data_IF_009357830004
#
_entry.id   IF_009357830004
#
_cell.length_a   1.000
_cell.length_b   1.000
_cell.length_c   1.000
_cell.angle_alpha   90.00
_cell.angle_beta   90.00
_cell.angle_gamma   90.00
#
_symmetry.space_group_name_H-M   'P 1'
#
loop_
_entity.id
_entity.type
_entity.pdbx_description
1 polymer ?
#
# COMPACT_ATOMS: atom_id res chain seq x y z
N UNK A 1 -13.73 -7.96 -1.81
CA UNK A 1 -14.62 -7.23 -3.43
C UNK A 1 -13.66 -6.88 -3.87
N UNK A 2 -13.67 -5.27 -3.89
CA UNK A 2 -12.14 -4.20 -4.43
C UNK A 2 -11.25 -5.16 -4.30
N UNK A 3 -10.58 -5.24 -3.49
CA UNK A 3 -9.21 -6.22 -3.16
C UNK A 3 -8.98 -7.33 -4.19
N UNK A 4 -10.03 -8.42 -4.13
CA UNK A 4 -9.72 -9.09 -5.05
C UNK A 4 -10.18 -9.25 -6.30
N UNK A 5 -11.02 -8.25 -6.55
CA UNK A 5 -10.93 -7.86 -7.99
C UNK A 5 -9.75 -7.26 -8.86
N UNK A 6 -8.84 -6.57 -7.86
CA UNK A 6 -7.60 -6.42 -8.31
C UNK A 6 -6.62 -6.88 -8.51
N UNK A 7 -6.64 -8.08 -7.49
CA UNK A 7 -5.49 -8.95 -7.62
C UNK A 7 -6.21 -9.82 -8.84
N UNK A 8 -7.09 -10.51 -8.90
CA UNK A 8 -7.82 -11.24 -10.25
C UNK A 8 -7.11 -10.19 -11.24
N UNK A 9 -7.71 -9.17 -11.85
CA UNK A 9 -6.82 -8.19 -12.90
C UNK A 9 -5.53 -8.34 -13.03
N UNK A 10 -4.47 -8.09 -12.07
CA UNK A 10 -3.14 -8.13 -12.05
C UNK A 10 -2.94 -9.27 -12.34
N UNK A 11 -3.18 -10.30 -11.79
CA UNK A 11 -2.88 -12.04 -11.91
C UNK A 11 -3.09 -12.70 -13.14
N UNK A 12 -4.08 -12.04 -14.06
CA UNK A 12 -4.96 -12.86 -14.99
C UNK A 12 -5.93 -13.99 -14.60
N UNK A 13 -6.33 -14.28 -13.51
CA UNK A 13 -7.06 -14.94 -12.46
C UNK A 13 -8.11 -14.63 -12.31
N UNK A 14 -9.31 -15.72 -11.96
CA UNK A 14 -10.15 -15.05 -11.63
C UNK A 14 -11.33 -16.39 -9.90
N UNK A 15 -11.49 -15.74 -9.21
CA UNK A 15 -11.74 -16.25 -7.37
C UNK A 15 -12.25 -17.68 -8.23
N UNK A 16 -12.06 -18.64 -7.62
CA UNK A 16 -12.49 -20.01 -7.22
C UNK A 16 -11.37 -21.01 -8.56
N UNK A 17 -11.04 -20.11 -9.29
CA UNK A 17 -9.83 -20.83 -10.37
C UNK A 17 -9.17 -22.52 -9.90
N UNK A 18 -8.81 -23.38 -10.95
CA UNK A 18 -7.63 -23.92 -10.94
C UNK A 18 -6.37 -23.33 -11.62
N UNK A 19 -5.49 -22.91 -10.92
CA UNK A 19 -4.56 -22.28 -11.62
C UNK A 19 -3.18 -23.36 -11.32
N UNK A 20 -2.73 -23.24 -12.42
CA UNK A 20 -1.25 -24.12 -12.94
C UNK A 20 0.11 -22.89 -12.62
N UNK A 21 0.98 -23.31 -11.77
CA UNK A 21 1.65 -22.13 -11.63
C UNK A 21 2.52 -21.95 -12.53
N UNK A 22 3.00 -21.30 -13.34
CA UNK A 22 3.63 -20.64 -14.24
C UNK A 22 4.56 -20.18 -13.88
N UNK A 23 5.62 -19.14 -14.72
CA UNK A 23 6.92 -18.86 -14.32
C UNK A 23 7.02 -17.47 -13.64
N UNK A 24 5.65 -17.23 -13.91
CA UNK A 24 5.52 -15.56 -13.63
C UNK A 24 4.93 -15.58 -11.75
N UNK A 25 3.78 -16.49 -12.00
CA UNK A 25 3.23 -16.81 -10.46
C UNK A 25 4.43 -17.51 -9.25
N UNK A 26 5.66 -18.24 -9.90
CA UNK A 26 6.33 -18.14 -9.34
C UNK A 26 7.71 -17.64 -8.55
N UNK A 27 7.09 -16.30 -9.15
CA UNK A 27 7.88 -14.78 -8.62
C UNK A 27 7.20 -14.71 -7.58
N UNK A 28 6.21 -14.84 -7.47
CA UNK A 28 5.58 -14.12 -6.24
C UNK A 28 5.80 -14.85 -4.69
N UNK A 29 6.00 -14.15 -3.76
CA UNK A 29 6.35 -14.44 -2.18
C UNK A 29 5.25 -14.40 -1.99
N UNK A 30 4.14 -13.79 -1.78
CA UNK A 30 2.85 -13.72 -1.17
C UNK A 30 1.92 -14.66 -2.11
N UNK A 31 2.17 -15.67 -2.68
CA UNK A 31 1.38 -16.45 -3.47
C UNK A 31 0.50 -17.67 -2.54
N UNK A 32 0.90 -17.97 -1.17
CA UNK A 32 0.09 -18.54 -0.58
C UNK A 32 -1.39 -17.57 0.40
N UNK A 33 -0.99 -16.36 0.44
CA UNK A 33 -1.80 -15.17 0.59
C UNK A 33 -3.10 -15.00 -0.49
N UNK A 34 -2.42 -14.47 -1.73
CA UNK A 34 -3.08 -14.25 -2.90
C UNK A 34 -3.89 -15.37 -2.84
N UNK A 35 -3.57 -17.06 -3.25
CA UNK A 35 -4.35 -17.87 -3.07
C UNK A 35 -5.49 -18.07 -2.37
N UNK A 36 -5.42 -17.81 -1.03
CA UNK A 36 -6.60 -17.85 0.17
C UNK A 36 -7.31 -16.45 0.04
N UNK A 37 -7.00 -15.62 -0.53
CA UNK A 37 -7.53 -14.39 -0.63
C UNK A 37 -8.54 -14.71 -1.80
N UNK A 38 -7.93 -15.45 -2.79
CA UNK A 38 -8.84 -15.62 -4.14
C UNK A 38 -9.60 -16.73 -4.25
N UNK A 39 -9.24 -17.78 -3.14
CA UNK A 39 -10.01 -19.07 -2.74
C UNK A 39 -9.55 -19.94 -4.29
N UNK A 40 -8.03 -19.61 -4.75
CA UNK A 40 -7.35 -20.58 -6.14
C UNK A 40 -6.81 -21.55 -5.29
N UNK A 41 -7.29 -23.09 -6.33
CA UNK A 41 -6.67 -24.60 -6.24
C UNK A 41 -5.52 -24.13 -6.98
N UNK A 42 -3.93 -24.37 -6.15
CA UNK A 42 -3.15 -24.17 -6.96
C UNK A 42 -2.15 -25.75 -7.85
N UNK A 43 -2.01 -25.54 -9.17
CA UNK A 43 -1.47 -26.96 -9.45
C UNK A 43 0.23 -26.72 -10.09
N UNK A 44 1.10 -27.76 -9.83
CA UNK A 44 2.33 -27.70 -9.86
C UNK A 44 2.85 -29.03 -10.40
N UNK A 45 4.30 -29.48 -10.87
CA UNK A 45 4.92 -30.60 -11.16
C UNK A 45 5.42 -31.42 -10.30
N UNK A 46 5.02 -30.77 -8.75
CA UNK A 46 5.13 -31.85 -7.42
C UNK A 46 4.07 -31.17 -6.95
N UNK A 47 3.97 -32.33 -6.10
CA UNK A 47 3.22 -31.88 -4.57
C UNK A 47 3.60 -31.09 -3.58
N UNK A 48 3.37 -29.75 -3.30
CA UNK A 48 4.27 -28.57 -2.50
C UNK A 48 2.94 -28.74 -0.87
N UNK A 49 4.05 -28.29 0.43
CA UNK A 49 2.90 -27.33 0.99
C UNK A 49 3.86 -26.35 1.16
N UNK A 50 3.39 -25.24 -0.04
CA UNK A 50 3.89 -23.53 0.09
C UNK A 50 3.62 -22.79 1.01
N UNK A 51 4.78 -22.37 1.63
CA UNK A 51 4.40 -21.44 2.42
C UNK A 51 4.98 -19.76 2.59
N UNK A 52 3.94 -19.02 2.47
CA UNK A 52 4.47 -17.75 2.33
C UNK A 52 4.97 -16.36 3.53
N UNK A 53 5.48 -15.55 2.66
CA UNK A 53 6.48 -15.17 4.35
C UNK A 53 5.74 -14.16 5.23
N UNK A 54 4.50 -14.08 5.29
CA UNK A 54 3.22 -14.05 6.63
C UNK A 54 3.28 -14.99 7.03
N UNK A 55 3.99 -16.50 6.70
CA UNK A 55 3.07 -17.04 7.82
C UNK A 55 1.63 -18.28 7.43
N UNK A 56 1.11 -17.59 6.06
CA UNK A 56 0.29 -18.36 4.87
C UNK A 56 0.82 -20.06 4.52
N UNK A 57 -0.35 -20.96 4.08
CA UNK A 57 0.43 -21.84 3.77
C UNK A 57 -0.69 -22.41 3.08
N UNK A 58 -0.28 -22.85 1.54
CA UNK A 58 -1.46 -23.63 0.67
C UNK A 58 -0.68 -24.87 0.20
N UNK A 59 -1.63 -25.77 0.04
CA UNK A 59 -1.33 -26.95 -0.88
C UNK A 59 -1.36 -26.86 -1.99
N UNK A 60 -0.34 -26.85 -3.15
CA UNK A 60 -0.34 -27.39 -4.29
C UNK A 60 -0.20 -28.72 -4.68
N UNK A 61 -1.24 -29.25 -5.82
CA UNK A 61 -1.19 -30.54 -6.52
C UNK A 61 -0.45 -30.61 -7.49
N UNK A 62 0.17 -31.81 -7.22
CA UNK A 62 1.24 -32.18 -8.72
C UNK A 62 1.43 -33.85 -8.24
N UNK A 63 2.49 -34.17 -9.02
CA UNK A 63 2.70 -35.82 -9.10
C UNK A 63 4.06 -35.95 -7.78
N UNK A 64 3.60 -37.27 -7.15
CA UNK A 64 4.86 -37.74 -5.95
C UNK A 64 4.64 -37.44 -4.97
N UNK A 65 5.46 -37.37 -3.70
CA UNK A 65 5.87 -37.36 -2.39
C UNK A 65 5.02 -35.57 -1.90
N UNK A 66 4.72 -35.51 -1.16
CA UNK A 66 4.83 -34.00 -0.84
C UNK A 66 6.03 -33.60 -0.05
N UNK A 67 6.41 -32.42 -1.00
CA UNK A 67 7.76 -31.47 -0.12
C UNK A 67 7.13 -30.06 -0.08
N UNK A 68 7.81 -29.73 1.17
CA UNK A 68 7.65 -28.20 2.01
C UNK A 68 8.55 -27.46 0.68
N UNK A 69 7.87 -26.03 0.69
CA UNK A 69 8.69 -25.12 0.01
C UNK A 69 8.16 -23.93 0.37
N UNK A 70 9.10 -22.34 0.24
CA UNK A 70 8.79 -21.46 0.64
C UNK A 70 8.75 -20.73 -0.76
N UNK A 71 7.93 -20.00 -0.43
CA UNK A 71 7.59 -18.94 -1.96
C UNK A 71 8.28 -17.68 -1.97
N UNK A 72 9.05 -16.92 -2.65
CA UNK A 72 8.74 -17.29 -3.97
C UNK A 72 9.83 -18.76 -4.45
N UNK A 73 9.01 -19.65 -5.59
CA UNK A 73 10.08 -21.07 -5.83
C UNK A 73 10.82 -20.42 -6.77
N UNK A 74 11.36 -18.79 -7.34
CA UNK A 74 11.87 -18.33 -8.67
C UNK A 74 11.87 -17.22 -7.86
N UNK A 75 13.53 -16.52 -8.12
CA UNK A 75 13.57 -15.27 -8.01
C UNK A 75 13.08 -14.21 -9.03
N UNK A 76 12.74 -13.45 -8.67
CA UNK A 76 12.24 -12.76 -10.13
C UNK A 76 11.27 -11.38 -9.48
N UNK A 77 10.65 -10.29 -10.42
CA UNK A 77 9.73 -9.50 -10.08
C UNK A 77 7.95 -9.70 -10.72
N UNK A 78 7.34 -9.53 -10.01
CA UNK A 78 5.46 -9.76 -11.38
C UNK A 78 5.05 -8.29 -11.17
N UNK A 79 4.91 -8.07 -12.14
CA UNK A 79 4.64 -6.73 -12.46
C UNK A 79 3.50 -5.92 -11.95
N UNK A 80 3.53 -5.46 -10.59
CA UNK A 80 2.09 -4.92 -10.01
C UNK A 80 2.71 -3.15 -9.25
N UNK A 81 1.30 -2.54 -9.26
CA UNK A 81 1.57 -1.49 -8.63
C UNK A 81 0.46 -1.13 -7.70
N UNK A 82 0.41 -0.28 -6.80
CA UNK A 82 -0.73 0.45 -5.66
C UNK A 82 -1.96 0.32 -6.99
N UNK A 83 -3.21 -0.22 -6.20
CA UNK A 83 -4.16 0.36 -6.87
C UNK A 83 -4.93 1.82 -6.31
N UNK A 84 -5.86 2.58 -7.09
CA UNK A 84 -6.16 3.80 -6.97
C UNK A 84 -7.31 3.39 -5.65
N UNK A 85 -7.70 4.07 -4.46
CA UNK A 85 -8.47 4.00 -3.64
C UNK A 85 -10.56 4.59 -4.49
N UNK A 86 -11.20 4.02 -3.91
CA UNK A 86 -12.21 4.83 -4.60
C UNK A 86 -12.67 6.14 -3.97
N UNK A 87 -12.44 7.11 -4.51
CA UNK A 87 -12.54 8.81 -4.05
C UNK A 87 -14.20 8.68 -3.58
N UNK A 88 -15.25 8.33 -4.26
CA UNK A 88 -16.20 8.84 -3.00
C UNK A 88 -16.30 7.97 -1.87
N UNK A 89 -15.52 7.04 -1.89
CA UNK A 89 -15.76 6.49 -0.66
C UNK A 89 -15.41 7.29 0.28
N UNK A 90 -13.83 7.97 -0.15
CA UNK A 90 -13.46 9.14 0.80
C UNK A 90 -14.29 10.51 1.00
N UNK A 91 -14.80 10.83 -0.20
CA UNK A 91 -15.98 12.40 -0.07
C UNK A 91 -16.98 11.75 1.09
N UNK A 92 -17.45 10.85 0.41
CA UNK A 92 -18.92 10.47 1.47
C UNK A 92 -18.61 10.01 3.24
N UNK A 93 -17.05 9.93 3.22
CA UNK A 93 -16.69 9.63 4.51
C UNK A 93 -16.41 11.26 5.62
N UNK A 94 -16.18 12.05 4.68
CA UNK A 94 -15.47 13.04 4.69
C UNK A 94 -16.81 13.97 5.47
N UNK A 95 -18.13 13.81 4.24
CA UNK A 95 -19.39 14.85 4.33
C UNK A 95 -20.09 13.75 5.38
N UNK A 96 -20.25 13.03 5.50
CA UNK A 96 -20.67 12.24 7.15
C UNK A 96 -20.08 12.43 8.66
N UNK A 97 -18.51 13.16 8.35
CA UNK A 97 -17.77 13.31 9.43
C UNK A 97 -17.71 14.61 9.97
N UNK A 98 -17.35 15.70 9.48
CA UNK A 98 -16.69 16.72 8.86
C UNK A 98 -18.05 18.11 8.85
N UNK A 99 -18.44 18.79 9.45
CA UNK A 99 -19.14 20.29 8.92
C UNK A 99 -18.85 20.76 7.75
N UNK A 100 -19.28 21.09 6.30
CA UNK A 100 -18.97 22.08 5.83
C UNK A 100 -19.75 22.92 5.55
N UNK A 101 -19.66 23.96 4.69
CA UNK A 101 -20.57 25.07 4.32
C UNK A 101 -19.64 25.29 2.68
N UNK A 102 -21.07 25.80 2.01
CA UNK A 102 -20.60 25.70 0.70
C UNK A 102 -19.40 26.81 0.06
N UNK A 103 -18.91 26.22 -1.07
CA UNK A 103 -17.70 26.28 -1.29
C UNK A 103 -16.45 25.43 -1.52
N UNK A 104 -15.31 25.69 -1.73
CA UNK A 104 -14.01 24.76 -2.28
C UNK A 104 -13.25 24.23 -1.32
N UNK A 105 -13.03 23.02 -1.43
CA UNK A 105 -11.73 21.93 -0.40
C UNK A 105 -11.36 21.11 -1.08
N UNK A 106 -10.35 20.24 -0.31
CA UNK A 106 -9.71 19.19 -0.39
C UNK A 106 -9.43 18.57 0.16
N UNK A 107 -9.15 16.51 0.29
CA UNK A 107 -8.68 16.03 0.59
C UNK A 107 -7.75 15.03 0.75
N UNK A 108 -6.43 15.23 1.48
CA UNK A 108 -5.19 14.20 1.14
C UNK A 108 -5.57 12.91 1.89
N UNK A 109 -6.19 11.63 0.45
CA UNK A 109 -6.37 10.77 0.75
C UNK A 109 -5.36 10.03 1.71
N UNK A 110 -3.58 10.20 1.28
CA UNK A 110 -2.48 9.59 2.29
C UNK A 110 -2.92 9.79 3.48
N UNK A 111 -2.79 8.95 4.05
CA UNK A 111 -2.48 7.77 5.67
C UNK A 111 -1.51 8.69 6.38
N UNK A 112 -0.38 9.89 5.54
CA UNK A 112 0.82 10.76 5.76
C UNK A 112 0.97 11.80 5.62
N UNK A 113 2.16 12.61 5.65
CA UNK A 113 2.30 13.89 5.03
C UNK A 113 2.54 13.86 3.62
N UNK A 114 2.05 15.19 3.10
CA UNK A 114 2.23 15.07 1.83
C UNK A 114 2.93 16.44 1.13
N UNK A 115 3.72 16.43 0.27
CA UNK A 115 3.81 18.12 -0.32
C UNK A 115 3.19 18.42 -1.29
N UNK A 116 2.52 19.84 -1.74
CA UNK A 116 1.70 20.31 -2.56
C UNK A 116 1.88 21.45 -2.72
N UNK A 117 1.61 21.65 -4.07
CA UNK A 117 1.43 23.62 -4.35
C UNK A 117 -0.15 24.21 -3.85
N UNK A 118 0.05 25.38 -2.42
CA UNK A 118 -1.08 26.09 -2.28
C UNK A 118 -0.73 27.32 -2.62
N UNK A 119 -1.75 27.51 -2.97
CA UNK A 119 -1.68 29.48 -3.53
C UNK A 119 -0.11 29.75 -3.98
N UNK A 120 0.26 28.71 -4.94
CA UNK A 120 1.83 28.54 -5.66
C UNK A 120 2.85 28.72 -4.96
N UNK A 121 2.61 28.13 -3.62
CA UNK A 121 3.70 27.84 -2.81
C UNK A 121 3.80 26.17 -2.23
N UNK A 122 5.02 25.76 -2.00
CA UNK A 122 5.13 24.43 -1.79
C UNK A 122 4.78 24.58 -0.14
N UNK A 123 3.80 23.84 0.02
CA UNK A 123 3.08 23.55 1.30
C UNK A 123 3.17 21.70 1.86
N UNK A 124 3.11 21.55 2.63
CA UNK A 124 3.27 20.25 3.67
C UNK A 124 1.33 20.01 3.76
N UNK A 125 1.07 18.88 3.64
CA UNK A 125 -0.56 18.58 4.25
C UNK A 125 0.00 17.57 5.16
N UNK A 126 -0.98 17.30 6.29
CA UNK A 126 -1.11 16.74 7.18
C UNK A 126 -1.30 15.65 6.88
N UNK A 127 -1.89 13.99 7.48
CA UNK A 127 -2.20 12.62 7.18
C UNK A 127 -3.81 13.09 6.73
N UNK A 128 -4.30 12.45 5.40
CA UNK A 128 -5.86 12.33 6.13
C UNK A 128 -6.33 13.94 6.05
N UNK A 129 -5.64 14.70 5.87
CA UNK A 129 -6.31 16.35 6.08
C UNK A 129 -6.93 17.22 4.89
N UNK A 130 -8.27 17.00 5.42
CA UNK A 130 -9.65 17.99 4.77
C UNK A 130 -9.33 19.23 4.80
N UNK A 131 -8.67 20.22 4.03
CA UNK A 131 -8.89 21.04 4.28
C UNK A 131 -9.70 22.30 3.16
N UNK A 132 -9.47 23.68 3.33
CA UNK A 132 -10.16 24.36 2.38
C UNK A 132 -9.09 25.01 1.13
N UNK A 133 -10.00 25.32 -0.10
CA UNK A 133 -9.74 25.66 -1.43
C UNK A 133 -8.93 24.50 -1.93
N UNK A 134 -8.35 24.55 -2.99
CA UNK A 134 -7.99 24.33 -4.29
C UNK A 134 -5.99 24.08 -4.01
N UNK A 135 -6.13 22.66 -4.35
CA UNK A 135 -4.38 22.62 -3.85
C UNK A 135 -3.85 21.66 -4.76
N UNK A 136 -3.00 21.68 -5.63
CA UNK A 136 -2.18 21.16 -6.55
C UNK A 136 -0.87 20.15 -6.55
N UNK A 137 -0.36 18.86 -6.92
CA UNK A 137 0.74 18.58 -6.42
C UNK A 137 1.91 19.04 -7.51
N UNK A 138 2.79 18.98 -6.77
CA UNK A 138 3.80 19.60 -7.36
C UNK A 138 3.96 18.51 -8.78
N UNK A 139 4.84 19.31 -9.96
CA UNK A 139 5.01 18.46 -11.11
C UNK A 139 6.08 17.47 -10.72
N UNK A 140 6.28 16.12 -11.56
CA UNK A 140 6.78 14.98 -11.30
C UNK A 140 8.09 15.68 -11.77
N UNK A 141 9.24 15.47 -11.34
CA UNK A 141 10.64 15.15 -11.74
C UNK A 141 10.91 14.37 -12.07
N UNK A 142 10.65 14.05 -13.62
CA UNK A 142 11.14 13.38 -14.06
C UNK A 142 12.58 13.34 -15.02
N UNK A 143 13.70 12.41 -14.89
CA UNK A 143 14.83 12.82 -14.95
C UNK A 143 15.05 11.37 -15.74
N UNK A 144 16.01 11.10 -17.19
CA UNK A 144 16.77 9.78 -17.15
C UNK A 144 18.37 9.75 -16.53
N UNK A 145 18.01 9.07 -15.37
CA UNK A 145 19.48 9.43 -14.87
C UNK A 145 19.97 7.77 -15.73
N UNK A 146 21.24 7.80 -15.85
CA UNK A 146 22.28 6.97 -16.78
C UNK A 146 23.46 6.81 -15.65
N UNK A 147 24.07 7.24 -14.68
CA UNK A 147 24.98 6.82 -13.48
C UNK A 147 24.74 7.07 -12.11
N UNK A 148 24.93 5.84 -11.58
CA UNK A 148 24.73 6.41 -9.86
C UNK A 148 25.89 5.85 -9.09
N UNK A 149 26.87 5.69 -9.66
CA UNK A 149 28.24 5.70 -9.37
C UNK A 149 28.49 4.65 -8.10
N UNK A 150 27.02 3.72 -8.19
CA UNK A 150 27.07 2.34 -7.20
C UNK A 150 27.84 1.11 -8.31
N UNK A 151 28.50 0.27 -7.18
CA UNK A 151 29.14 -0.75 -8.10
C UNK A 151 28.11 -2.25 -7.39
N UNK A 152 28.20 -1.72 -6.21
CA UNK A 152 27.63 -3.47 -5.58
C UNK A 152 26.57 -2.91 -4.28
N UNK A 153 24.99 -2.80 -4.90
CA UNK A 153 24.38 -2.04 -4.42
C UNK A 153 22.76 -3.46 -4.21
N UNK A 154 22.61 -2.80 -2.58
CA UNK A 154 21.33 -3.59 -2.64
C UNK A 154 19.86 -2.93 -3.08
N UNK A 155 18.89 -4.02 -3.05
CA UNK A 155 17.82 -3.34 -4.24
C UNK A 155 16.60 -4.10 -3.12
N UNK A 156 15.71 -2.96 -3.30
CA UNK A 156 14.32 -3.02 -2.36
C UNK A 156 13.04 -2.76 -3.19
N UNK A 157 12.00 -4.14 -4.10
CA UNK A 157 11.10 -3.37 -5.06
C UNK A 157 9.90 -3.91 -4.97
N UNK A 158 9.10 -3.54 -5.14
CA UNK A 158 7.33 -3.78 -4.64
C UNK A 158 7.21 -5.26 -6.16
N UNK A 159 6.43 -6.10 -5.22
CA UNK A 159 5.52 -7.29 -5.89
C UNK A 159 4.44 -6.96 -4.95
N UNK A 160 3.37 -7.93 -5.12
CA UNK A 160 2.07 -8.07 -4.76
C UNK A 160 2.24 -8.67 -3.48
N UNK A 161 1.53 -7.33 -2.68
CA UNK A 161 1.73 -7.35 -1.45
C UNK A 161 3.09 -7.82 -0.31
N UNK A 162 3.93 -6.94 -1.03
CA UNK A 162 5.47 -7.50 -0.60
C UNK A 162 6.30 -6.65 -0.99
N UNK A 163 7.64 -6.18 -0.02
CA UNK A 163 8.74 -5.58 -0.65
C UNK A 163 9.89 -6.53 -0.29
N UNK A 164 10.23 -7.18 -1.76
CA UNK A 164 11.34 -7.82 -2.31
C UNK A 164 12.38 -7.39 -1.89
N UNK A 165 13.26 -7.66 -1.60
CA UNK A 165 14.98 -7.89 -1.26
C UNK A 165 15.99 -8.52 -2.11
N UNK A 166 16.88 -7.18 -2.75
CA UNK A 166 18.03 -8.19 -3.13
C UNK A 166 19.50 -7.75 -2.84
N UNK A 167 19.68 -8.53 -2.17
CA UNK A 167 21.36 -8.30 -1.21
C UNK A 167 22.18 -7.46 -2.29
N UNK A 168 23.74 -7.46 -2.07
CA UNK A 168 24.56 -6.88 -2.81
C UNK A 168 25.12 -7.19 -4.33
N UNK A 169 24.30 -6.61 -5.06
CA UNK A 169 24.82 -6.84 -6.52
C UNK A 169 25.14 -5.79 -7.62
N UNK A 170 25.66 -6.19 -8.59
CA UNK A 170 26.60 -5.51 -9.51
C UNK A 170 25.51 -5.39 -10.78
N UNK A 171 24.17 -6.20 -10.76
CA UNK A 171 23.26 -6.11 -11.84
C UNK A 171 22.05 -6.90 -11.54
N UNK A 172 21.13 -6.10 -12.15
CA UNK A 172 19.39 -6.65 -11.93
C UNK A 172 18.67 -5.61 -12.73
N UNK A 173 17.96 -6.82 -13.20
CA UNK A 173 16.79 -6.59 -14.56
C UNK A 173 15.66 -6.90 -13.97
N UNK A 174 14.51 -5.66 -14.26
CA UNK A 174 13.19 -6.68 -13.76
C UNK A 174 11.95 -5.29 -13.87
N UNK A 175 10.72 -6.10 -13.53
CA UNK A 175 9.85 -5.41 -13.96
C UNK A 175 9.17 -4.55 -12.78
N UNK A 176 8.82 -3.55 -12.20
CA UNK A 176 8.02 -3.13 -10.72
C UNK A 176 7.60 -1.93 -10.82
N UNK A 177 6.57 -1.10 -10.26
CA UNK A 177 6.66 0.17 -10.35
C UNK A 177 7.28 1.00 -9.10
N UNK A 178 8.10 0.35 -8.25
CA UNK A 178 8.99 1.15 -6.92
C UNK A 178 10.13 0.14 -6.94
N UNK A 179 11.31 1.02 -7.24
CA UNK A 179 12.51 0.16 -7.09
C UNK A 179 13.34 1.46 -5.89
N UNK A 180 13.90 0.78 -4.40
CA UNK A 180 15.05 1.59 -3.98
C UNK A 180 16.19 0.90 -4.56
N UNK A 181 17.48 1.77 -4.40
CA UNK A 181 18.79 1.20 -4.73
C UNK A 181 19.60 1.83 -3.93
N UNK A 182 20.29 1.28 -2.60
CA UNK A 182 20.75 1.70 -1.86
C UNK A 182 22.54 0.98 -2.07
N UNK A 183 23.15 2.14 -1.75
CA UNK A 183 24.52 2.30 -1.56
C UNK A 183 24.99 1.86 0.08
N UNK A 184 26.17 2.62 -0.17
CA UNK A 184 27.01 2.48 1.58
C UNK A 184 26.49 4.04 2.07
N UNK A 185 26.39 4.82 1.32
CA UNK A 185 26.49 6.68 1.22
C UNK A 185 24.87 7.05 0.83
N UNK A 186 24.60 6.45 -0.07
CA UNK A 186 23.64 7.40 -1.06
C UNK A 186 22.44 6.05 -1.32
N UNK A 187 21.14 6.35 -1.19
CA UNK A 187 20.17 5.90 -1.76
C UNK A 187 19.48 6.42 -3.12
N UNK A 188 19.02 5.46 -4.12
CA UNK A 188 17.81 6.43 -4.74
C UNK A 188 16.95 5.58 -5.00
N UNK A 189 15.52 6.51 -5.20
CA UNK A 189 14.55 5.78 -4.87
C UNK A 189 14.01 5.92 -6.44
N UNK A 190 12.90 5.18 -6.96
CA UNK A 190 12.39 5.49 -8.37
C UNK A 190 11.01 4.65 -8.17
N UNK A 191 9.99 5.71 -8.42
CA UNK A 191 8.57 5.40 -8.61
C UNK A 191 7.43 5.76 -9.66
N UNK A 192 6.86 5.13 -9.96
CA UNK A 192 6.12 5.26 -11.21
C UNK A 192 4.60 4.34 -10.48
N UNK A 193 3.67 4.92 -11.51
CA UNK A 193 1.83 4.74 -11.23
C UNK A 193 1.18 3.33 -11.64
N UNK A 194 2.86 2.87 -12.56
CA UNK A 194 2.66 1.53 -13.22
C UNK A 194 4.03 0.75 -13.23
N UNK A 195 3.85 -0.10 -13.24
CA UNK A 195 5.14 -1.18 -13.43
C UNK A 195 5.80 -0.88 -14.81
N UNK A 196 7.37 -0.88 -14.63
CA UNK A 196 8.52 -0.10 -15.77
C UNK A 196 9.60 -1.50 -15.48
N UNK A 197 10.19 -1.23 -16.95
CA UNK A 197 11.03 -1.98 -17.23
C UNK A 197 12.29 -0.97 -16.00
N UNK A 198 13.16 -1.94 -15.76
CA UNK A 198 14.41 -1.52 -15.01
C UNK A 198 15.44 -2.19 -15.55
N UNK A 199 16.81 -1.86 -15.62
CA UNK A 199 18.06 -2.40 -15.94
C UNK A 199 19.04 -1.91 -15.09
N UNK A 200 19.67 -2.28 -13.64
CA UNK A 200 21.22 -1.67 -13.12
C UNK A 200 22.29 -2.98 -13.93
N UNK A 201 23.46 -2.13 -14.36
CA UNK A 201 24.64 -3.02 -14.88
C UNK A 201 25.51 -1.83 -14.02
N UNK A 202 26.24 -2.42 -12.86
CA UNK A 202 27.43 -1.77 -12.57
C UNK A 202 27.34 -0.18 -12.45
N UNK A 203 26.59 0.68 -11.94
CA UNK A 203 26.01 1.70 -12.11
C UNK A 203 25.44 2.25 -12.95
N UNK A 204 24.90 1.59 -13.96
CA UNK A 204 24.06 2.08 -14.94
C UNK A 204 22.87 1.65 -15.02
N UNK A 205 22.09 2.80 -15.36
CA UNK A 205 21.31 2.58 -14.77
C UNK A 205 20.23 2.84 -16.40
N UNK A 206 19.50 1.83 -16.67
CA UNK A 206 18.68 2.00 -18.31
C UNK A 206 17.04 1.97 -17.67
N UNK A 207 16.38 2.90 -18.19
CA UNK A 207 15.14 2.93 -18.04
C UNK A 207 13.94 3.18 -19.10
N UNK A 208 13.30 2.57 -19.46
CA UNK A 208 12.86 3.12 -20.99
C UNK A 208 11.79 3.70 -20.56
N UNK A 209 11.34 3.84 -19.63
CA UNK A 209 9.74 5.08 -19.20
C UNK A 209 10.53 6.19 -18.24
N UNK A 210 9.46 7.46 -18.05
CA UNK A 210 9.73 8.41 -17.32
C UNK A 210 8.99 8.19 -16.12
N UNK A 211 10.43 8.31 -14.95
CA UNK A 211 9.72 7.59 -13.77
C UNK A 211 10.02 8.91 -12.48
N UNK A 212 9.52 8.90 -11.83
CA UNK A 212 10.16 10.24 -10.76
C UNK A 212 11.31 9.85 -9.84
N UNK A 213 12.31 10.51 -10.24
CA UNK A 213 13.28 10.36 -8.72
C UNK A 213 13.45 10.80 -7.40
N UNK A 214 13.86 10.22 -6.60
CA UNK A 214 14.08 10.89 -5.26
C UNK A 214 15.51 10.40 -4.99
N UNK A 215 16.19 11.42 -4.33
CA UNK A 215 17.91 11.14 -4.18
C UNK A 215 18.12 11.10 -2.52
N UNK A 216 18.53 10.24 -2.00
CA UNK A 216 18.21 10.91 -0.26
C UNK A 216 19.64 10.52 0.15
N UNK A 217 19.71 11.32 1.38
CA UNK A 217 21.01 10.53 2.26
C UNK A 217 20.73 9.42 3.16
N UNK A 218 21.83 9.09 3.68
CA UNK A 218 22.06 8.04 4.39
C UNK A 218 21.17 7.52 5.74
N UNK A 219 19.97 8.75 6.10
CA UNK A 219 18.81 8.99 7.16
C UNK A 219 17.72 9.42 6.92
N UNK A 220 17.10 9.42 5.97
CA UNK A 220 15.64 9.32 5.76
C UNK A 220 15.26 7.87 5.46
N UNK A 221 14.42 7.38 6.69
CA UNK A 221 13.49 6.22 5.91
C UNK A 221 12.37 6.92 4.75
N UNK A 222 12.83 7.21 3.65
CA UNK A 222 11.88 6.90 2.77
C UNK A 222 11.38 5.48 2.60
N UNK A 223 9.80 5.84 2.90
CA UNK A 223 9.35 4.82 2.95
C UNK A 223 8.49 4.75 1.41
N UNK A 224 9.40 4.27 0.61
CA UNK A 224 9.15 4.52 -1.35
C UNK A 224 8.25 4.01 -1.92
N UNK A 225 7.60 2.88 -0.84
CA UNK A 225 5.90 2.85 -0.93
C UNK A 225 4.78 3.45 -0.56
N UNK A 226 5.04 4.69 0.21
CA UNK A 226 4.09 5.69 0.59
C UNK A 226 3.87 6.99 -0.73
N UNK A 227 5.29 6.76 -1.34
CA UNK A 227 5.47 7.64 -2.79
C UNK A 227 4.94 6.53 -3.91
N UNK A 228 5.04 5.67 -4.12
CA UNK A 228 4.83 4.99 -5.43
C UNK A 228 3.00 5.06 -4.94
N UNK A 229 2.25 4.77 -3.86
CA UNK A 229 0.49 4.87 -3.19
C UNK A 229 0.26 6.11 -3.54
N UNK A 230 0.92 7.61 -3.20
CA UNK A 230 0.36 8.75 -3.57
C UNK A 230 0.31 9.14 -4.90
N UNK A 231 1.17 8.65 -5.30
CA UNK A 231 1.20 8.68 -7.36
C UNK A 231 -0.16 7.66 -7.55
N UNK A 232 -1.23 7.33 -7.46
CA UNK A 232 -1.98 6.20 -7.69
C UNK A 232 -3.26 6.81 -6.75
N UNK A 233 -3.13 8.02 -5.91
CA UNK A 233 -3.96 8.10 -5.08
C UNK A 233 -3.79 9.79 -4.76
N UNK A 234 -4.50 10.49 -5.72
CA UNK A 234 -3.86 12.30 -5.64
C UNK A 234 -4.73 12.78 -4.84
N UNK A 235 -4.44 13.89 -4.23
CA UNK A 235 -5.19 14.65 -3.91
C UNK A 235 -7.08 14.74 -4.61
N UNK A 236 -7.85 14.93 -3.72
CA UNK A 236 -9.55 14.51 -4.31
C UNK A 236 -9.37 15.92 -3.82
N UNK A 237 -10.19 16.69 -5.16
CA UNK A 237 -11.04 18.08 -4.75
C UNK A 237 -12.64 17.63 -4.10
N UNK A 238 -12.54 19.24 -3.27
CA UNK A 238 -14.23 18.46 -2.68
C UNK A 238 -14.87 19.79 -2.97
N UNK A 239 -16.55 19.52 -3.41
CA UNK A 239 -17.34 20.76 -3.31
C UNK A 239 -17.78 21.38 -1.93
N UNK A 240 -17.05 21.07 -1.09
CA UNK A 240 -17.52 21.72 0.11
C UNK A 240 -16.27 22.30 1.12
N UNK A 241 -16.81 23.57 1.87
CA UNK A 241 -15.66 23.94 2.85
C UNK A 241 -16.13 23.77 3.85
N UNK A 242 -14.57 22.99 4.70
CA UNK A 242 -14.48 22.14 6.20
C UNK A 242 -14.21 23.55 6.83
N UNK A 243 -15.22 23.07 8.31
CA UNK A 243 -15.34 24.25 9.15
C UNK A 243 -13.76 24.31 9.70
N UNK A 244 -13.03 23.27 9.77
CA UNK A 244 -12.23 23.04 10.49
C UNK A 244 -10.83 22.35 9.45
N UNK A 245 -9.47 22.32 9.84
CA UNK A 245 -8.64 21.18 9.23
C UNK A 245 -8.65 19.86 9.96
N UNK A 246 -8.71 19.11 8.97
CA UNK A 246 -9.05 18.00 10.46
C UNK A 246 -8.39 16.74 9.80
N UNK A 247 -7.89 15.82 10.40
CA UNK A 247 -7.12 14.59 9.64
C UNK A 247 -8.43 13.90 9.90
N UNK A 248 -8.90 13.29 8.23
CA UNK A 248 -10.14 12.18 7.86
C UNK A 248 -9.44 11.17 8.96
N UNK A 249 -8.07 10.20 8.49
CA UNK A 249 -7.58 9.06 8.47
C UNK A 249 -6.27 9.38 8.38
N UNK A 250 -5.57 8.82 9.82
CA UNK A 250 -4.29 8.65 10.04
C UNK A 250 -3.95 7.34 10.39
N UNK A 251 -3.07 6.63 9.67
CA UNK A 251 -2.29 5.33 9.88
C UNK A 251 -0.53 5.14 10.50
N UNK A 252 -0.66 4.60 11.64
CA UNK A 252 0.86 4.16 12.12
C UNK A 252 1.05 2.84 12.71
N UNK A 253 2.01 2.50 12.23
CA UNK A 253 3.24 3.04 11.57
C UNK A 253 3.37 3.32 10.11
N UNK A 254 3.75 3.80 9.58
CA UNK A 254 3.45 4.17 8.20
C UNK A 254 4.55 3.22 7.64
N UNK A 255 4.56 1.96 8.02
CA UNK A 255 4.91 0.86 7.38
C UNK A 255 3.65 0.13 7.18
N UNK A 256 2.60 0.49 7.47
CA UNK A 256 1.10 -0.26 7.36
C UNK A 256 0.30 0.61 6.12
N UNK A 257 0.14 -0.10 5.49
CA UNK A 257 -0.49 0.82 3.98
C UNK A 257 -1.67 0.37 3.56
N UNK A 258 -2.75 1.31 3.77
CA UNK A 258 -4.05 1.24 3.10
C UNK A 258 -4.32 0.62 1.56
N UNK A 259 -4.66 -0.65 1.65
CA UNK A 259 -4.97 -0.89 0.03
C UNK A 259 -6.04 -1.03 -0.42
N UNK A 260 -7.65 -0.54 0.34
CA UNK A 260 -8.53 -0.90 0.36
C UNK A 260 -9.45 0.82 1.44
N UNK A 261 -10.19 0.61 0.68
CA UNK A 261 -11.18 1.61 1.41
C UNK A 261 -12.44 1.56 0.99
N UNK A 262 -13.54 1.70 1.74
CA UNK A 262 -15.16 1.34 0.87
C UNK A 262 -15.81 2.42 2.68
N UNK A 263 -16.62 2.95 2.06
CA UNK A 263 -17.13 3.68 3.53
C UNK A 263 -19.19 3.71 2.75
N UNK A 264 -19.38 2.80 3.61
CA UNK A 264 -21.54 3.14 3.66
C UNK A 264 -22.04 2.96 4.58
N UNK A 265 -23.07 3.38 5.08
CA UNK A 265 -23.85 3.58 6.00
C UNK A 265 -23.11 3.80 7.31
N UNK A 266 -22.44 4.49 7.15
CA UNK A 266 -21.81 4.43 8.76
C UNK A 266 -20.96 3.60 9.38
N UNK A 267 -20.65 2.26 8.23
CA UNK A 267 -18.98 1.66 8.65
C UNK A 267 -18.23 2.11 7.22
N UNK A 268 -16.67 1.83 7.76
CA UNK A 268 -15.87 2.19 6.97
C UNK A 268 -15.34 0.52 7.08
N UNK A 269 -15.08 -0.54 5.34
CA UNK A 269 -14.54 -1.26 5.06
C UNK A 269 -12.84 -1.01 4.88
N UNK A 270 -12.14 -1.44 5.44
CA UNK A 270 -10.37 -0.91 5.12
C UNK A 270 -9.82 -2.16 5.28
N UNK A 271 -8.93 -2.14 4.29
CA UNK A 271 -7.67 -3.22 3.68
C UNK A 271 -6.55 -2.68 4.38
N UNK A 272 -5.80 -3.79 4.87
CA UNK A 272 -4.22 -2.62 4.67
C UNK A 272 -3.26 -3.92 5.21
N UNK A 273 -2.37 -3.64 4.64
CA UNK A 273 -0.70 -4.51 4.55
C UNK A 273 -0.08 -3.89 5.61
N UNK A 274 0.80 -4.39 5.96
CA UNK A 274 2.38 -4.55 6.57
C UNK A 274 3.05 -4.96 5.75
N UNK A 275 3.98 -3.26 5.50
CA UNK A 275 5.56 -4.06 4.51
C UNK A 275 6.43 -4.43 5.29
N UNK A 276 6.86 -4.63 6.70
CA UNK A 276 7.57 -4.97 7.39
C UNK A 276 7.84 -6.20 7.81
N UNK A 277 9.24 -6.79 7.61
CA UNK A 277 9.41 -8.31 8.10
C UNK A 277 9.02 -8.45 10.01
N UNK A 278 8.51 -7.32 10.51
CA UNK A 278 8.38 -7.61 12.04
C UNK A 278 7.30 -7.49 12.11
N UNK A 279 6.06 -7.97 13.00
CA UNK A 279 4.60 -7.68 13.61
C UNK A 279 4.63 -6.27 13.75
N UNK A 280 3.67 -5.89 13.54
CA UNK A 280 3.55 -4.43 14.28
C UNK A 280 2.06 -4.43 15.09
N UNK A 281 2.24 -3.18 16.02
CA UNK A 281 0.60 -2.23 16.40
C UNK A 281 0.18 -1.51 15.44
N UNK A 282 -0.91 -2.00 14.70
CA UNK A 282 -1.37 -0.63 13.93
C UNK A 282 -2.11 0.48 14.79
N UNK A 283 -2.44 1.91 14.61
CA UNK A 283 -3.52 2.81 15.22
C UNK A 283 -3.43 3.11 14.08
N UNK A 284 -4.79 2.94 13.85
CA UNK A 284 -5.94 3.76 12.59
C UNK A 284 -6.58 4.37 13.94
N UNK A 285 -6.26 6.04 13.30
CA UNK A 285 -7.37 7.29 13.82
C UNK A 285 -8.06 7.57 12.82
N UNK A 286 -9.85 8.56 13.21
CA UNK A 286 -10.41 8.65 12.26
C UNK A 286 -10.89 10.24 12.98
N UNK A 287 -11.78 10.67 11.56
CA UNK A 287 -12.48 12.37 12.61
C UNK A 287 -13.45 11.69 12.83
N UNK A 288 -13.97 10.46 13.40
CA UNK A 288 -15.62 9.99 14.17
C UNK A 288 -15.37 9.30 15.12
N UNK A 289 -16.15 9.43 16.09
CA UNK A 289 -16.40 8.28 17.01
C UNK A 289 -16.95 6.84 16.57
N UNK A 290 -15.83 5.86 17.15
CA UNK A 290 -15.82 4.39 16.43
C UNK A 290 -16.20 4.01 17.77
N UNK A 291 -17.56 2.58 17.52
CA UNK A 291 -18.67 2.43 17.81
C UNK A 291 -18.42 0.70 17.98
N UNK A 292 -17.64 0.45 16.91
CA UNK A 292 -17.22 -1.13 17.24
C UNK A 292 -15.97 -1.36 16.26
N UNK A 293 -15.61 -2.30 16.08
CA UNK A 293 -14.38 -2.98 15.03
C UNK A 293 -14.39 -4.11 15.26
N UNK A 294 -14.43 -5.08 13.80
CA UNK A 294 -14.03 -5.97 13.68
C UNK A 294 -13.06 -6.25 12.68
N UNK A 295 -12.14 -7.43 12.49
CA UNK A 295 -11.23 -7.67 12.26
C UNK A 295 -11.49 -9.29 11.17
N UNK A 296 -10.76 -8.78 10.23
CA UNK A 296 -10.93 -10.27 9.20
C UNK A 296 -9.63 -10.95 8.94
N UNK A 297 -8.92 -11.72 9.22
CA UNK A 297 -7.79 -12.39 8.45
C UNK A 297 -8.26 -12.98 7.57
N UNK A 298 -7.63 -12.66 5.87
CA UNK A 298 -8.01 -13.35 5.04
C UNK A 298 -7.30 -14.99 4.44
N UNK A 299 -6.38 -15.37 5.45
CA UNK A 299 -5.68 -16.45 5.99
C UNK A 299 -6.42 -17.29 6.11
N UNK A 300 -7.22 -17.34 6.86
CA UNK A 300 -8.03 -18.21 7.81
C UNK A 300 -9.47 -17.97 7.96
N UNK A 301 -10.19 -16.70 7.58
CA UNK A 301 -11.29 -15.87 7.49
C UNK A 301 -11.39 -15.85 9.12
N UNK A 302 -10.71 -16.10 10.23
CA UNK A 302 -11.19 -15.93 11.16
C UNK A 302 -11.81 -14.37 11.82
N UNK A 303 -12.57 -13.99 12.60
CA UNK A 303 -13.12 -12.70 12.65
C UNK A 303 -12.90 -12.41 13.95
N UNK A 304 -11.75 -11.49 14.66
CA UNK A 304 -12.32 -10.80 15.57
C UNK A 304 -12.74 -9.63 16.27
N UNK A 305 -13.24 -9.78 16.91
CA UNK A 305 -13.71 -7.72 18.02
C UNK A 305 -12.70 -7.47 18.44
N UNK A 306 -11.91 -6.07 18.31
CA UNK A 306 -11.59 -4.99 18.69
C UNK A 306 -12.19 -4.11 19.49
N UNK A 307 -11.70 -3.75 20.49
CA UNK A 307 -12.53 -2.50 21.72
C UNK A 307 -11.97 -1.85 20.84
N UNK A 308 -12.32 -0.40 20.45
CA UNK A 308 -11.68 0.45 19.64
C UNK A 308 -11.59 1.44 21.28
N UNK A 309 -10.73 2.34 21.17
CA UNK A 309 -10.80 3.54 21.65
C UNK A 309 -11.84 4.73 21.50
N UNK A 310 -11.98 5.66 21.48
CA UNK A 310 -13.05 6.94 21.43
C UNK A 310 -12.94 6.93 20.01
N UNK A 311 -11.59 7.19 19.14
CA UNK A 311 -11.49 7.91 17.81
C UNK A 311 -10.57 7.20 16.98
N UNK A 312 -9.79 6.19 17.62
CA UNK A 312 -8.74 5.22 17.30
C UNK A 312 -8.96 3.42 17.72
N UNK A 313 -8.09 2.81 16.91
CA UNK A 313 -8.09 1.15 17.66
C UNK A 313 -6.75 0.64 17.09
N UNK A 314 -6.57 0.49 17.74
CA UNK A 314 -4.58 -0.61 17.56
C UNK A 314 -5.02 -1.99 17.19
N UNK A 315 -4.27 -2.37 16.28
CA UNK A 315 -4.71 -3.25 15.61
C UNK A 315 -3.27 -4.42 15.15
N UNK A 316 -2.94 -5.26 15.78
CA UNK A 316 -1.74 -6.04 15.47
C UNK A 316 -1.97 -6.66 14.63
N UNK A 317 -0.91 -6.74 13.73
CA UNK A 317 -0.91 -6.73 12.30
C UNK A 317 0.36 -7.57 12.09
N UNK A 318 0.59 -8.56 11.76
CA UNK A 318 1.78 -9.59 11.57
C UNK A 318 2.52 -9.29 10.41
N UNK A 319 3.82 -10.22 9.83
CA UNK A 319 4.90 -9.37 9.43
C UNK A 319 4.06 -9.66 8.07
N UNK A 320 4.50 -8.55 6.68
CA UNK A 320 3.31 -8.96 5.75
C UNK A 320 2.58 -9.07 5.80
N UNK A 321 1.41 -9.11 6.45
CA UNK A 321 0.25 -9.93 7.20
C UNK A 321 -0.42 -8.31 6.44
N UNK A 322 -1.81 -9.15 5.84
CA UNK A 322 -2.99 -8.34 5.32
C UNK A 322 -4.23 -8.13 6.26
N UNK A 323 -4.83 -7.30 6.56
CA UNK A 323 -6.27 -7.48 6.90
C UNK A 323 -7.29 -6.49 6.90
N UNK A 324 -8.35 -7.70 6.45
CA UNK A 324 -9.85 -6.70 6.55
C UNK A 324 -10.50 -5.90 8.20
N UNK A 325 -10.58 -4.68 7.87
CA UNK A 325 -11.15 -3.95 9.32
C UNK A 325 -12.54 -3.40 8.84
N UNK A 326 -14.00 -3.87 9.43
CA UNK A 326 -14.80 -3.45 9.57
C UNK A 326 -15.19 -2.43 10.39
N UNK A 327 -15.33 -0.67 10.19
CA UNK A 327 -15.30 -0.06 11.56
C UNK A 327 -16.74 0.77 11.41
N UNK A 328 -17.46 0.46 12.62
CA UNK A 328 -19.06 1.12 12.70
C UNK A 328 -18.21 2.65 13.00
N UNK A 329 -18.62 4.02 12.67
CA UNK A 329 -18.37 5.54 13.44
C UNK A 329 -19.71 5.96 13.12
N UNK A 330 -19.14 6.79 14.00
CA UNK A 330 -20.64 8.22 14.40
C UNK A 330 -20.03 9.25 13.86
N UNK A 331 -20.32 10.56 13.42
CA UNK A 331 -20.08 11.35 13.56
C UNK A 331 -19.26 12.42 15.02
N UNK A 332 -18.59 13.01 15.32
CA UNK A 332 -17.90 13.29 16.23
C UNK A 332 -18.96 14.71 17.05
N UNK A 333 -19.17 15.06 18.24
CA UNK A 333 -19.76 16.03 18.85
C UNK A 333 -18.47 17.23 17.92
N UNK A 334 -18.93 18.62 18.04
CA UNK A 334 -18.05 19.70 17.14
C UNK A 334 -17.10 20.04 18.18
N UNK A 335 -17.66 20.54 18.92
CA UNK A 335 -15.79 20.68 20.07
C UNK A 335 -14.83 19.84 19.82
N UNK A 336 -14.99 18.33 20.07
CA UNK A 336 -14.32 17.52 19.68
C UNK A 336 -13.30 17.29 18.85
N UNK A 337 -14.22 17.74 17.57
CA UNK A 337 -13.65 17.60 15.85
C UNK A 337 -12.57 18.96 16.01
N UNK A 338 -12.88 20.11 16.99
CA UNK A 338 -12.16 21.11 17.33
C UNK A 338 -11.36 20.79 17.61
N UNK A 339 -11.00 19.81 18.38
CA UNK A 339 -9.71 19.64 19.71
C UNK A 339 -8.94 18.80 18.22
N UNK A 340 -9.43 17.94 17.82
CA UNK A 340 -8.59 17.52 16.55
C UNK A 340 -8.11 18.48 15.08
N UNK A 341 -8.41 19.58 15.26
CA UNK A 341 -7.99 20.47 14.05
C UNK A 341 -6.50 20.68 14.16
N UNK A 342 -5.77 20.93 12.59
CA UNK A 342 -4.29 20.65 12.54
C UNK A 342 -3.75 21.76 12.84
#
# INVERSE_FOLDING_TARGET
>A
MLLEENLEKSLGVRRGDTVYINEDLMKLEQLPLISRILNLSLEWRKNLELHGPDESIVKVKGEGETLEASSPLVHGSFPWAFQSIDNNSFVSLAMDLIPCSEGEGFINPSPWEREVIDGGKLARKAPGEVGEGQVKEPDPNFQKIRNLNLFNAKFHYLNPLYISSVGPSSSLSLTTSMISIEGISNSLTLVSNRPFNFSFNSGEIELEENVQIYREGLRNETKPHRLAWNLVNPIIPIDCKPKYRVSLIKIEPSSVVPLYLDYRSSTLTLGILNLESRPVVATIYLAGRLLSTQVVDPRDGHVDKLEPEFDRVKVPVRRWGLLLLKIEIRKLLEGLLKKKSL
#
